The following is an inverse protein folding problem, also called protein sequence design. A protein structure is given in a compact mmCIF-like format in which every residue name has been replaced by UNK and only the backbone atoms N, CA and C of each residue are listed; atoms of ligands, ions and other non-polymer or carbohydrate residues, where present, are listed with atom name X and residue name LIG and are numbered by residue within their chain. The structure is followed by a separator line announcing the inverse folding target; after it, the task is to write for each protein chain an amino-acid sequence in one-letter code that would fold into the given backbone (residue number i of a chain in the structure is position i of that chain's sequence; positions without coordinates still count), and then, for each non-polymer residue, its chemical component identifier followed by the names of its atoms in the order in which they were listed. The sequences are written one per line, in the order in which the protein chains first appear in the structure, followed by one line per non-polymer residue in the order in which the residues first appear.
data_IF_832936057826
#
_entry.id   IF_832936057826
#
_cell.length_a   1.000
_cell.length_b   1.000
_cell.length_c   1.000
_cell.angle_alpha   90.00
_cell.angle_beta   90.00
_cell.angle_gamma   90.00
#
_symmetry.space_group_name_H-M   'P 1'
#
loop_
_entity.id
_entity.type
_entity.pdbx_description
1 polymer ?
#
# COMPACT_ATOMS: atom_id res chain seq x y z
N UNK A 1 2.99 -8.17 18.81
CA UNK A 1 3.34 -9.43 19.66
C UNK A 1 3.39 -8.63 21.11
N UNK A 2 4.20 -7.94 21.22
CA UNK A 2 4.82 -7.22 22.73
C UNK A 2 3.68 -7.08 23.81
N UNK A 3 2.30 -6.61 22.53
CA UNK A 3 0.99 -5.70 23.51
C UNK A 3 0.17 -7.39 24.05
N UNK A 4 0.02 -8.47 23.00
CA UNK A 4 -0.77 -9.16 22.80
C UNK A 4 -0.95 -10.19 24.64
N UNK A 5 -0.11 -10.12 25.35
CA UNK A 5 0.42 -10.69 26.52
C UNK A 5 -0.96 -9.91 27.57
N UNK A 6 -0.79 -9.29 27.37
CA UNK A 6 -1.52 -8.32 28.51
C UNK A 6 -3.07 -7.67 28.02
N UNK A 7 -3.17 -7.64 26.19
CA UNK A 7 -4.58 -7.01 25.40
C UNK A 7 -4.93 -8.12 24.58
N UNK A 8 -6.00 -8.70 24.29
CA UNK A 8 -6.59 -9.68 23.13
C UNK A 8 -7.25 -8.51 22.64
N UNK A 9 -7.10 -8.03 21.05
CA UNK A 9 -7.97 -7.52 20.14
C UNK A 9 -8.71 -8.21 20.06
N UNK A 10 -10.50 -7.66 20.13
CA UNK A 10 -11.24 -8.47 19.13
C UNK A 10 -11.34 -8.44 17.43
N UNK A 11 -10.58 -7.46 17.00
CA UNK A 11 -10.46 -7.00 15.73
C UNK A 11 -9.24 -7.15 15.44
N UNK A 12 -8.64 -7.36 14.25
CA UNK A 12 -6.65 -7.06 13.60
C UNK A 12 -7.27 -7.37 11.93
N UNK A 13 -6.78 -5.90 11.63
CA UNK A 13 -7.26 -5.76 10.20
C UNK A 13 -5.31 -5.63 9.08
N UNK A 14 -5.06 -6.76 8.71
CA UNK A 14 -3.99 -6.86 8.10
C UNK A 14 -3.96 -5.79 6.99
N UNK A 15 -3.65 -4.98 6.19
CA UNK A 15 -3.54 -4.05 4.97
C UNK A 15 -3.41 -4.58 4.22
N UNK A 16 -1.56 -4.57 4.53
CA UNK A 16 -0.50 -5.15 3.20
C UNK A 16 0.32 -5.70 3.82
N UNK A 17 1.41 -6.18 3.04
CA UNK A 17 3.07 -7.00 4.11
C UNK A 17 3.55 -6.45 2.88
N UNK A 18 4.51 -5.21 3.12
CA UNK A 18 5.46 -4.82 1.98
C UNK A 18 6.62 -5.00 3.10
N UNK A 19 8.12 -5.06 2.49
CA UNK A 19 9.19 -4.43 2.97
C UNK A 19 9.59 -3.13 3.50
N UNK A 20 9.49 -2.83 5.16
CA UNK A 20 9.54 -2.02 5.29
C UNK A 20 10.70 -1.97 6.06
N UNK A 21 11.63 -0.36 6.43
CA UNK A 21 12.58 -0.46 7.77
C UNK A 21 13.61 -2.13 8.05
N UNK A 22 14.03 -2.83 7.01
CA UNK A 22 15.04 -3.62 7.06
C UNK A 22 15.89 -3.74 8.67
N UNK A 23 16.57 -2.69 8.74
CA UNK A 23 17.44 -2.79 10.08
C UNK A 23 16.22 -2.55 11.46
N UNK A 24 14.94 -2.44 11.18
CA UNK A 24 14.09 -2.61 12.41
C UNK A 24 13.00 -3.88 12.60
N UNK A 25 13.00 -4.06 11.35
CA UNK A 25 11.60 -4.75 11.37
C UNK A 25 12.37 -6.09 10.64
N UNK A 26 13.11 -6.35 9.95
CA UNK A 26 13.82 -7.62 9.29
C UNK A 26 13.53 -8.02 7.96
N UNK A 27 13.50 -8.78 7.08
CA UNK A 27 13.03 -9.48 6.31
C UNK A 27 11.50 -9.84 6.29
N UNK A 28 10.36 -9.52 5.21
CA UNK A 28 9.35 -10.08 5.56
C UNK A 28 8.80 -11.72 6.48
N UNK A 29 9.12 -12.24 5.93
CA UNK A 29 8.97 -13.83 6.60
C UNK A 29 9.06 -13.50 8.44
N UNK A 30 10.46 -12.81 8.77
CA UNK A 30 10.01 -12.50 10.31
C UNK A 30 8.71 -11.12 10.94
N UNK A 31 8.37 -10.68 10.19
CA UNK A 31 7.28 -10.32 10.28
C UNK A 31 6.03 -10.87 10.11
N UNK A 32 5.68 -11.66 9.31
CA UNK A 32 5.40 -12.92 9.37
C UNK A 32 4.75 -13.88 10.58
N UNK A 33 6.07 -13.97 10.82
CA UNK A 33 5.88 -15.05 11.79
C UNK A 33 5.38 -14.14 13.48
N UNK A 34 5.70 -13.01 13.36
CA UNK A 34 5.64 -11.97 14.71
C UNK A 34 3.73 -12.10 14.47
N UNK A 35 3.24 -11.90 13.47
CA UNK A 35 2.36 -11.77 13.14
C UNK A 35 1.08 -12.71 13.28
N UNK A 36 1.96 -14.03 13.02
CA UNK A 36 1.18 -15.49 13.43
C UNK A 36 1.27 -15.80 14.56
N UNK A 37 2.12 -15.55 15.20
CA UNK A 37 2.55 -15.71 16.51
C UNK A 37 1.21 -14.58 17.55
N UNK A 38 0.91 -13.76 17.09
CA UNK A 38 -0.16 -12.57 17.81
C UNK A 38 -0.84 -13.40 17.80
N UNK A 39 -1.45 -13.60 16.03
CA UNK A 39 -2.92 -14.09 15.75
C UNK A 39 -2.91 -15.49 16.66
N UNK A 40 -2.15 -16.37 17.27
CA UNK A 40 -2.56 -17.54 17.80
C UNK A 40 -2.43 -17.18 19.50
N UNK A 41 -2.11 -15.90 20.02
CA UNK A 41 -2.34 -15.50 21.13
C UNK A 41 -4.11 -14.89 21.46
N UNK A 42 -4.80 -14.60 20.07
CA UNK A 42 -5.83 -14.54 20.43
C UNK A 42 -6.95 -15.04 19.22
N UNK A 43 -7.50 -16.36 19.63
CA UNK A 43 -7.93 -17.17 18.49
C UNK A 43 -9.27 -16.92 17.91
N UNK A 44 -9.82 -15.98 19.12
CA UNK A 44 -10.91 -15.67 18.42
C UNK A 44 -11.39 -14.27 18.11
N UNK A 45 -10.51 -13.91 18.12
CA UNK A 45 -10.07 -12.48 17.29
C UNK A 45 -10.41 -12.48 15.89
N UNK A 46 -11.33 -11.77 14.73
CA UNK A 46 -11.72 -11.44 13.47
C UNK A 46 -10.53 -10.75 12.81
N UNK A 47 -10.11 -11.39 12.00
CA UNK A 47 -8.55 -10.57 11.22
C UNK A 47 -9.70 -10.35 9.74
N UNK A 48 -9.48 -8.94 9.56
CA UNK A 48 -10.03 -8.32 7.89
C UNK A 48 -8.34 -8.46 7.05
N UNK A 49 -8.51 -8.98 6.29
CA UNK A 49 -7.26 -9.54 5.13
C UNK A 49 -7.45 -8.55 3.95
N UNK A 50 -6.72 -8.13 3.24
CA UNK A 50 -6.69 -7.46 1.64
C UNK A 50 -6.55 -8.53 1.25
N UNK A 51 -7.65 -9.07 0.66
CA UNK A 51 -7.99 -10.03 0.04
C UNK A 51 -6.83 -10.36 -1.45
N UNK A 52 -6.42 -9.03 -1.91
CA UNK A 52 -5.30 -8.94 -3.19
C UNK A 52 -3.85 -9.25 -2.68
N UNK A 53 -3.46 -8.76 -1.19
CA UNK A 53 -2.13 -9.45 -0.68
C UNK A 53 -2.10 -10.70 -0.58
N UNK A 54 -1.39 -11.44 -1.87
CA UNK A 54 -1.16 -12.80 -1.10
C UNK A 54 -0.48 -13.11 0.17
N UNK A 55 0.57 -12.58 0.79
CA UNK A 55 1.06 -12.81 1.79
C UNK A 55 -0.20 -12.20 3.13
N UNK A 56 -0.82 -11.47 3.32
CA UNK A 56 -1.81 -11.45 3.87
C UNK A 56 -2.26 -12.50 4.12
N UNK A 57 -3.29 -13.05 2.65
CA UNK A 57 -4.17 -14.04 3.05
C UNK A 57 -3.63 -15.23 3.36
N UNK A 58 -2.09 -15.71 2.81
CA UNK A 58 -1.48 -16.75 3.45
C UNK A 58 -1.75 -16.66 4.67
N UNK A 59 -1.17 -15.72 5.22
CA UNK A 59 -1.26 -15.25 7.01
C UNK A 59 -2.51 -15.90 7.86
N UNK A 60 -3.99 -15.13 6.83
CA UNK A 60 -5.07 -15.59 7.62
C UNK A 60 -5.37 -17.37 7.64
N UNK A 61 -4.92 -17.61 6.25
CA UNK A 61 -5.24 -19.25 6.14
C UNK A 61 -4.46 -20.57 7.05
N UNK A 62 -3.01 -19.74 7.07
CA UNK A 62 -2.04 -20.36 8.15
C UNK A 62 -2.84 -20.56 9.61
N UNK A 63 -3.40 -19.60 10.00
CA UNK A 63 -3.74 -19.26 11.41
C UNK A 63 -5.57 -20.13 11.42
N UNK A 64 -6.13 -20.56 12.48
CA UNK A 64 -7.33 -21.10 12.94
C UNK A 64 -8.28 -19.67 12.93
N UNK A 65 -7.60 -18.53 13.22
CA UNK A 65 -8.81 -17.39 13.58
C UNK A 65 -9.45 -16.80 12.36
N UNK A 66 -11.03 -16.75 12.69
CA UNK A 66 -12.33 -16.22 11.68
C UNK A 66 -11.69 -15.03 10.93
N UNK A 67 -11.88 -14.97 9.94
CA UNK A 67 -11.23 -14.37 8.67
C UNK A 67 -12.05 -13.46 7.50
N UNK A 68 -12.30 -12.21 6.88
CA UNK A 68 -13.03 -11.96 6.10
C UNK A 68 -11.78 -11.07 5.31
N UNK A 69 -12.17 -11.24 3.77
CA UNK A 69 -11.28 -10.42 2.62
C UNK A 69 -12.18 -9.10 2.25
N UNK A 70 -11.27 -8.58 2.03
CA UNK A 70 -11.40 -7.10 1.24
C UNK A 70 -10.67 -7.18 -0.16
N UNK A 71 -11.03 -6.10 -0.69
CA UNK A 71 -9.91 -6.09 -2.51
C UNK A 71 -10.99 -5.70 -3.37
N UNK A 72 -10.17 -5.54 -4.04
CA UNK A 72 -11.14 -4.75 -5.84
C UNK A 72 -11.10 -5.68 -6.67
N UNK A 73 -12.19 -6.34 -7.29
CA UNK A 73 -12.39 -7.56 -8.18
C UNK A 73 -11.92 -7.33 -9.49
N UNK A 74 -11.83 -5.56 -9.73
CA UNK A 74 -11.90 -5.80 -11.61
C UNK A 74 -10.21 -4.51 -11.34
N UNK A 75 -10.13 -4.97 -12.33
CA UNK A 75 -8.22 -4.15 -12.87
C UNK A 75 -9.11 -2.94 -13.13
N UNK A 76 -8.40 -1.81 -12.19
CA UNK A 76 -8.11 -0.36 -12.22
C UNK A 76 -7.33 0.58 -13.41
N UNK A 77 -6.40 -0.27 -13.57
CA UNK A 77 -5.32 0.36 -14.37
C UNK A 77 -5.16 -0.77 -15.35
N UNK A 78 -4.33 -0.60 -16.65
CA UNK A 78 -3.51 -1.31 -17.47
C UNK A 78 -2.63 -1.84 -16.87
N UNK A 79 -2.19 -3.11 -17.41
CA UNK A 79 -0.78 -3.42 -16.78
C UNK A 79 0.28 -2.62 -17.19
N UNK A 80 1.05 -1.93 -16.47
CA UNK A 80 2.08 -1.47 -16.29
C UNK A 80 3.95 -1.88 -16.66
N UNK A 81 3.94 -2.04 -17.68
CA UNK A 81 5.68 -2.74 -17.52
C UNK A 81 6.52 -1.98 -16.18
N UNK A 82 6.17 -2.26 -15.38
CA UNK A 82 7.06 -1.92 -13.74
C UNK A 82 8.17 -2.53 -13.71
N UNK A 83 9.33 -2.11 -13.22
CA UNK A 83 10.16 -3.16 -12.72
C UNK A 83 10.26 -3.13 -11.12
N UNK A 84 9.20 -3.06 -10.44
CA UNK A 84 8.99 -2.98 -8.89
C UNK A 84 9.26 -4.24 -8.64
N UNK A 85 10.06 -4.51 -7.39
CA UNK A 85 10.46 -5.76 -6.86
C UNK A 85 8.56 -5.95 -5.88
N UNK A 86 8.66 -7.16 -6.23
CA UNK A 86 7.21 -8.14 -5.13
C UNK A 86 7.92 -9.28 -4.18
N UNK A 87 7.24 -8.46 -3.32
CA UNK A 87 7.42 -9.77 -1.91
C UNK A 87 6.74 -10.68 -1.85
N UNK A 88 5.59 -10.42 -2.75
CA UNK A 88 4.85 -12.05 -3.24
C UNK A 88 4.79 -12.27 -4.03
N UNK A 89 6.07 -12.48 -4.61
CA UNK A 89 6.81 -13.58 -6.23
C UNK A 89 6.48 -14.51 -6.07
N UNK A 90 6.58 -15.55 -4.85
CA UNK A 90 6.63 -16.77 -4.94
C UNK A 90 5.64 -17.24 -3.47
N UNK A 91 4.97 -18.23 -3.99
CA UNK A 91 3.91 -19.07 -3.40
C UNK A 91 4.54 -19.32 -1.71
N UNK A 92 3.81 -18.72 -0.73
CA UNK A 92 4.36 -19.13 0.69
C UNK A 92 3.82 -20.51 1.17
N UNK A 93 3.13 -21.11 0.66
CA UNK A 93 2.93 -22.89 0.39
C UNK A 93 3.66 -24.07 -0.43
N UNK A 94 4.21 -23.55 -1.08
CA UNK A 94 4.64 -24.45 -2.22
C UNK A 94 6.48 -24.06 -2.97
N UNK A 95 6.89 -22.41 -3.16
CA UNK A 95 7.67 -22.27 -3.40
C UNK A 95 7.22 -21.76 -4.88
N UNK A 96 6.10 -22.41 -5.69
CA UNK A 96 6.33 -22.08 -6.91
C UNK A 96 6.25 -20.57 -7.45
N UNK A 97 6.62 -20.24 -8.44
CA UNK A 97 5.87 -18.97 -8.96
C UNK A 97 4.79 -18.09 -9.17
N UNK A 98 4.39 -17.41 -8.31
CA UNK A 98 2.67 -16.95 -8.32
C UNK A 98 2.56 -15.86 -9.84
N UNK A 99 1.33 -16.65 -10.22
CA UNK A 99 0.73 -15.88 -11.61
C UNK A 99 -0.23 -14.77 -11.02
N UNK A 100 -0.78 -14.09 -11.37
CA UNK A 100 -1.75 -12.76 -11.79
C UNK A 100 -2.60 -12.98 -13.22
N UNK A 101 -3.36 -12.59 -12.82
CA UNK A 101 -4.73 -12.21 -13.77
C UNK A 101 -4.20 -10.61 -14.16
N UNK A 102 -4.53 -9.89 -13.00
CA UNK A 102 -3.79 -8.45 -13.56
C UNK A 102 -3.25 -8.16 -11.30
N UNK A 103 -2.63 -6.83 -11.95
CA UNK A 103 -1.84 -6.04 -10.75
C UNK A 103 -2.20 -5.01 -10.75
N UNK A 104 -2.62 -4.44 -9.10
CA UNK A 104 -2.88 -3.17 -9.25
C UNK A 104 -1.43 -2.18 -8.86
N UNK A 105 -1.10 -2.45 -7.85
CA UNK A 105 -0.01 -2.05 -7.66
C UNK A 105 1.32 -2.68 -7.28
N UNK A 106 2.59 -2.86 -7.04
CA UNK A 106 3.25 -4.01 -5.94
C UNK A 106 2.89 -5.35 -6.21
N UNK A 107 2.53 -5.99 -5.40
CA UNK A 107 2.13 -7.38 -5.41
C UNK A 107 0.63 -7.46 -5.33
N UNK A 108 -0.56 -6.39 -4.66
CA UNK A 108 -1.40 -6.31 -5.04
C UNK A 108 -2.03 -6.71 -6.20
N UNK A 109 -3.63 -7.61 -6.33
CA UNK A 109 -4.05 -7.96 -7.59
C UNK A 109 -4.41 -9.42 -7.01
N UNK A 110 -5.01 -9.80 -8.55
CA UNK A 110 -5.49 -11.02 -8.73
C UNK A 110 -4.65 -11.82 -8.97
N UNK A 111 -4.38 -13.12 -8.18
CA UNK A 111 -3.33 -14.12 -7.88
C UNK A 111 -3.45 -15.38 -8.31
N UNK A 112 -3.06 -16.21 -8.32
CA UNK A 112 -2.98 -17.56 -8.20
C UNK A 112 -1.66 -18.39 -8.30
N UNK A 113 -1.42 -19.54 -7.65
CA UNK A 113 -0.18 -20.36 -7.29
C UNK A 113 -0.46 -21.66 -8.71
N UNK A 114 0.05 -21.73 -10.03
CA UNK A 114 -0.19 -22.84 -10.80
C UNK A 114 0.13 -24.33 -10.45
N UNK A 115 0.83 -24.41 -9.20
CA UNK A 115 1.52 -25.55 -8.29
C UNK A 115 0.64 -26.09 -7.10
N UNK A 116 0.39 -25.02 -6.61
CA UNK A 116 -0.45 -25.95 -5.45
C UNK A 116 -2.38 -25.26 -5.73
N UNK A 117 -2.55 -23.98 -6.42
CA UNK A 117 -3.87 -23.58 -6.42
C UNK A 117 -4.32 -22.71 -5.51
N UNK A 118 -3.29 -22.58 -4.35
CA UNK A 118 -3.17 -21.30 -3.96
C UNK A 118 -3.65 -19.75 -4.39
N UNK A 119 -4.73 -19.24 -4.21
CA UNK A 119 -5.23 -17.73 -5.10
C UNK A 119 -6.16 -17.13 -3.80
N UNK A 120 -6.20 -15.65 -4.54
CA UNK A 120 -7.07 -14.96 -4.30
C UNK A 120 -8.47 -15.44 -3.58
N UNK A 121 -8.79 -15.03 -2.32
CA UNK A 121 -9.69 -15.48 -1.84
C UNK A 121 -11.01 -14.90 -1.99
N UNK A 122 -12.38 -15.40 -2.04
CA UNK A 122 -13.67 -14.63 -2.61
C UNK A 122 -13.62 -12.96 -1.74
N UNK A 123 -14.00 -12.14 -2.00
CA UNK A 123 -14.23 -10.73 -1.22
C UNK A 123 -15.29 -10.83 -0.55
N UNK A 124 -15.59 -10.22 0.88
CA UNK A 124 -16.90 -10.28 0.76
C UNK A 124 -17.01 -8.39 1.13
N UNK A 125 -15.88 -7.70 0.72
CA UNK A 125 -16.12 -6.56 0.89
C UNK A 125 -15.22 -6.31 -0.48
N UNK A 126 -15.93 -6.32 -1.37
CA UNK A 126 -15.50 -6.04 -3.10
C UNK A 126 -15.72 -4.65 -3.65
N UNK A 127 -14.71 -3.78 -3.52
CA UNK A 127 -14.68 -2.48 -4.38
C UNK A 127 -14.70 -2.92 -5.53
N UNK A 128 -15.75 -2.40 -5.93
CA UNK A 128 -16.18 -2.06 -7.61
C UNK A 128 -16.49 -0.40 -8.39
N UNK A 129 -16.22 -0.73 -9.92
CA UNK A 129 -16.77 0.81 -10.51
C UNK A 129 -15.81 1.84 -10.38
N UNK A 130 -14.66 1.35 -9.90
CA UNK A 130 -13.63 2.53 -8.89
C UNK A 130 -12.71 3.14 -10.06
N UNK A 131 -13.43 4.87 -9.99
CA UNK A 131 -13.31 6.19 -10.79
C UNK A 131 -12.43 6.85 -9.34
N UNK A 132 -10.89 7.38 -10.31
CA UNK A 132 -10.01 8.38 -9.65
C UNK A 132 -9.94 9.49 -10.10
N UNK A 133 -11.06 9.83 -11.35
CA UNK A 133 -10.58 11.26 -12.05
C UNK A 133 -11.26 12.41 -11.24
N UNK A 134 -12.06 12.49 -10.56
CA UNK A 134 -12.09 14.00 -9.57
C UNK A 134 -12.17 13.22 -7.98
N UNK A 135 -11.03 12.73 -7.65
CA UNK A 135 -10.89 11.85 -6.33
C UNK A 135 -11.08 10.71 -6.09
N UNK A 136 -11.91 10.12 -5.37
CA UNK A 136 -12.43 8.72 -5.14
C UNK A 136 -13.76 8.26 -4.87
N UNK A 137 -14.17 7.58 -6.02
CA UNK A 137 -15.35 7.00 -5.99
C UNK A 137 -15.10 5.07 -6.21
N UNK A 138 -16.22 4.71 -5.62
CA UNK A 138 -16.33 3.24 -5.85
C UNK A 138 -17.30 2.69 -5.30
N UNK A 139 -18.04 1.42 -5.38
CA UNK A 139 -18.99 0.89 -4.33
C UNK A 139 -18.76 -0.43 -4.27
N UNK A 140 -19.14 -0.26 -2.53
CA UNK A 140 -19.02 -1.98 -2.09
C UNK A 140 -19.98 -2.05 -0.99
N UNK A 141 -20.87 -3.74 -1.41
CA UNK A 141 -21.65 -4.39 -0.83
C UNK A 141 -22.88 -3.68 -1.40
N UNK A 142 -22.98 -2.46 -2.48
CA UNK A 142 -24.40 -1.81 -2.71
C UNK A 142 -24.40 -0.38 -1.99
N UNK A 143 -23.17 0.15 -1.24
CA UNK A 143 -23.20 1.68 -0.61
C UNK A 143 -21.56 2.03 -1.88
N UNK A 144 -21.94 3.33 -2.07
CA UNK A 144 -21.40 4.16 -2.89
C UNK A 144 -20.81 4.99 -2.06
N UNK A 145 -19.50 4.80 -2.26
CA UNK A 145 -18.11 5.76 -1.54
C UNK A 145 -17.88 7.17 -2.58
N UNK A 146 -17.53 8.01 -2.19
CA UNK A 146 -16.76 9.10 -2.14
C UNK A 146 -15.96 9.82 -1.46
N UNK A 147 -14.85 9.91 -2.39
CA UNK A 147 -13.67 10.70 -1.30
C UNK A 147 -12.66 12.05 -1.90
N UNK A 148 -12.88 12.70 -1.61
CA UNK A 148 -12.29 14.29 -1.94
C UNK A 148 -10.87 14.29 -2.10
N UNK A 149 -9.78 12.97 -1.78
CA UNK A 149 -8.50 13.11 -1.55
C UNK A 149 -8.07 11.48 -2.94
N UNK A 150 -6.27 11.53 -3.19
CA UNK A 150 -5.97 11.26 -3.91
C UNK A 150 -5.58 9.91 -4.05
N UNK A 151 -4.82 9.04 -4.38
CA UNK A 151 -3.97 8.16 -4.55
C UNK A 151 -4.50 6.95 -4.83
N UNK A 152 -4.41 5.46 -5.48
CA UNK A 152 -5.49 4.56 -5.26
C UNK A 152 -5.12 3.84 -3.87
N UNK A 153 -3.80 3.70 -3.46
CA UNK A 153 -3.64 3.21 -2.54
C UNK A 153 -4.99 3.36 -1.09
N UNK A 154 -5.62 4.24 -1.39
CA UNK A 154 -6.69 4.71 -0.35
C UNK A 154 -7.96 4.74 -0.71
N UNK A 155 -8.11 3.83 -1.74
CA UNK A 155 -8.92 2.41 -1.86
C UNK A 155 -9.11 1.71 -1.31
N UNK A 156 -8.22 0.85 -1.60
CA UNK A 156 -7.99 -0.57 -0.43
C UNK A 156 -7.93 0.54 1.42
N UNK A 157 -7.09 1.46 1.95
CA UNK A 157 -7.81 1.88 3.13
C UNK A 157 -8.87 2.11 2.98
N UNK A 158 -9.67 2.80 2.61
CA UNK A 158 -11.21 2.88 2.76
C UNK A 158 -11.70 2.01 2.93
N UNK A 159 -11.70 0.42 1.89
CA UNK A 159 -12.17 -0.44 1.98
C UNK A 159 -11.83 -0.97 3.38
N UNK A 160 -10.83 -0.78 3.85
CA UNK A 160 -10.47 -1.72 5.17
C UNK A 160 -11.05 -1.18 6.34
N UNK A 161 -11.02 0.37 6.45
CA UNK A 161 -11.97 0.90 7.43
C UNK A 161 -13.70 0.29 6.92
N UNK A 162 -14.41 0.49 5.74
CA UNK A 162 -15.43 0.32 5.72
C UNK A 162 -15.88 -1.37 6.25
N UNK A 163 -14.86 -2.36 5.41
CA UNK A 163 -14.68 -3.26 6.20
C UNK A 163 -14.92 -3.76 7.70
N UNK A 164 -14.05 -2.66 8.52
CA UNK A 164 -13.39 -3.03 9.48
C UNK A 164 -14.73 -2.28 10.15
N UNK A 165 -15.05 -0.98 10.06
CA UNK A 165 -16.54 -0.50 10.98
C UNK A 165 -17.95 -1.99 10.84
N UNK A 166 -17.84 -2.30 9.42
CA UNK A 166 -19.05 -2.97 9.04
C UNK A 166 -18.90 -4.79 10.18
N UNK A 167 -17.87 -5.11 10.12
CA UNK A 167 -17.46 -6.43 11.39
C UNK A 167 -17.74 -5.57 12.68
N UNK A 168 -17.88 -4.63 13.08
CA UNK A 168 -17.62 -4.10 14.48
C UNK A 168 -18.88 -3.92 14.30
N UNK A 169 -20.23 -3.67 13.36
CA UNK A 169 -21.20 -3.36 13.94
C UNK A 169 -21.57 -1.73 13.87
N UNK A 170 -20.62 -0.88 13.37
CA UNK A 170 -21.21 0.44 13.20
C UNK A 170 -21.42 0.81 12.24
N UNK A 171 -22.38 1.29 12.38
CA UNK A 171 -23.01 1.97 11.08
C UNK A 171 -22.84 3.46 10.21
N UNK A 172 -22.89 2.92 9.21
CA UNK A 172 -22.21 3.26 7.81
C UNK A 172 -22.96 4.48 7.01
N UNK A 173 -24.39 4.90 7.87
CA UNK A 173 -25.21 6.23 7.10
C UNK A 173 -24.20 7.30 6.79
N UNK A 174 -23.38 7.70 8.05
CA UNK A 174 -22.41 8.65 8.00
C UNK A 174 -21.18 8.45 7.47
N UNK A 175 -21.03 7.53 7.08
CA UNK A 175 -19.02 7.51 6.17
C UNK A 175 -18.63 7.85 5.28
N UNK A 176 -19.70 8.51 4.20
CA UNK A 176 -19.03 9.35 3.44
C UNK A 176 -18.83 10.60 3.67
N UNK A 177 -19.92 11.18 4.82
CA UNK A 177 -19.49 12.63 5.05
C UNK A 177 -18.20 12.67 6.28
N UNK A 178 -18.40 11.59 7.12
CA UNK A 178 -16.79 11.18 7.85
C UNK A 178 -15.58 11.64 6.68
N UNK A 179 -15.45 10.56 5.60
CA UNK A 179 -14.53 10.68 4.90
C UNK A 179 -14.24 12.28 4.24
N UNK A 180 -15.38 13.01 4.02
CA UNK A 180 -15.78 14.37 3.48
C UNK A 180 -14.83 15.02 4.45
N UNK A 181 -15.00 14.76 5.75
CA UNK A 181 -14.50 15.72 6.55
C UNK A 181 -12.79 15.48 6.90
N UNK A 182 -12.59 14.26 6.61
CA UNK A 182 -11.05 13.84 6.73
C UNK A 182 -10.24 14.73 5.43
N UNK A 183 -8.82 15.36 5.99
CA UNK A 183 -7.81 16.10 5.55
C UNK A 183 -6.78 14.83 5.80
N UNK A 184 -6.01 14.65 4.86
CA UNK A 184 -4.70 13.82 4.25
C UNK A 184 -3.93 14.70 5.23
N UNK A 185 -2.99 14.41 6.36
CA UNK A 185 -1.67 14.95 6.69
C UNK A 185 -0.65 14.08 6.80
N UNK A 186 0.33 14.63 7.20
CA UNK A 186 1.91 14.37 7.86
C UNK A 186 2.46 13.52 6.40
N UNK A 187 2.21 14.10 4.86
CA UNK A 187 2.71 14.16 3.56
C UNK A 187 2.28 12.85 2.86
N UNK A 188 0.86 13.15 3.32
CA UNK A 188 -0.12 12.19 2.21
C UNK A 188 -0.91 12.60 1.05
N UNK A 189 -0.24 12.93 0.09
CA UNK A 189 -0.75 13.98 -0.68
C UNK A 189 -1.54 15.65 -0.14
N UNK A 190 -0.22 15.89 0.77
CA UNK A 190 -0.94 17.12 1.46
C UNK A 190 -0.34 18.26 0.39
N UNK A 191 -1.77 19.08 0.45
CA UNK A 191 -1.15 20.27 -0.80
C UNK A 191 -1.19 21.70 0.27
N UNK A 192 -0.23 22.23 -0.45
CA UNK A 192 -0.13 23.64 -0.10
C UNK A 192 0.53 24.66 -0.69
N UNK A 193 -0.06 26.00 -0.72
CA UNK A 193 0.40 27.13 -1.47
C UNK A 193 1.24 28.10 -0.74
N UNK A 194 2.28 27.98 -1.69
CA UNK A 194 3.79 29.00 -1.04
C UNK A 194 3.54 30.02 -1.75
N UNK A 195 3.46 31.14 -1.71
CA UNK A 195 3.83 32.10 -2.30
C UNK A 195 3.57 32.08 -3.76
N UNK A 196 2.27 31.77 -3.69
CA UNK A 196 1.80 31.33 -5.08
C UNK A 196 1.74 30.31 -5.90
N UNK A 197 2.84 29.65 -5.31
CA UNK A 197 3.30 28.19 -6.23
C UNK A 197 2.24 26.86 -5.12
N UNK A 198 1.91 25.98 -6.11
CA UNK A 198 1.40 24.86 -5.20
C UNK A 198 2.04 23.87 -4.99
N UNK A 199 2.22 23.14 -3.88
CA UNK A 199 3.61 22.15 -3.55
C UNK A 199 2.63 21.03 -3.15
N UNK A 200 3.18 19.86 -3.48
CA UNK A 200 2.27 18.52 -2.98
C UNK A 200 3.37 17.67 -2.37
N UNK A 201 3.23 17.74 -1.10
CA UNK A 201 4.41 16.60 -0.13
C UNK A 201 3.63 15.53 -0.24
N UNK A 202 4.33 14.72 -0.33
CA UNK A 202 4.65 12.81 -0.23
C UNK A 202 5.83 12.77 0.92
N UNK A 203 4.97 11.60 1.79
CA UNK A 203 6.09 11.34 2.36
C UNK A 203 6.18 9.44 1.77
N UNK A 204 7.49 9.16 2.01
CA UNK A 204 7.56 7.60 1.71
C UNK A 204 9.07 7.05 2.30
N UNK A 205 8.69 6.07 2.53
CA UNK A 205 10.12 5.31 3.50
C UNK A 205 10.20 3.73 3.34
N UNK A 206 10.11 3.31 2.21
CA UNK A 206 9.84 2.35 1.63
C UNK A 206 9.72 2.05 0.32
N UNK A 207 10.21 1.33 -0.83
CA UNK A 207 9.96 1.01 -1.97
C UNK A 207 8.24 1.73 -2.57
N UNK A 208 7.56 0.62 -1.74
CA UNK A 208 6.14 0.59 -2.50
C UNK A 208 5.28 2.03 -2.42
N UNK A 209 5.65 2.74 -1.32
CA UNK A 209 5.00 4.04 -0.74
C UNK A 209 6.28 5.10 -2.08
N UNK A 210 6.60 4.84 -2.06
CA UNK A 210 7.91 5.75 -2.98
C UNK A 210 7.50 5.29 -4.67
N UNK A 211 7.43 4.57 -4.92
CA UNK A 211 6.58 4.07 -6.00
C UNK A 211 5.07 4.75 -6.32
N UNK A 212 4.28 4.42 -5.26
CA UNK A 212 3.24 4.82 -5.39
C UNK A 212 2.90 7.11 -5.49
N UNK A 213 4.18 7.40 -4.78
CA UNK A 213 4.46 8.82 -4.98
C UNK A 213 5.01 9.02 -6.42
N UNK A 214 5.48 7.70 -6.86
CA UNK A 214 6.14 8.53 -8.50
C UNK A 214 4.32 8.22 -9.42
N UNK A 215 4.09 7.56 -8.78
CA UNK A 215 2.57 7.24 -10.07
C UNK A 215 2.01 8.63 -9.81
N UNK A 216 1.45 9.39 -8.60
CA UNK A 216 0.51 10.20 -7.98
C UNK A 216 1.37 11.40 -8.57
N UNK A 217 2.67 11.58 -8.91
CA UNK A 217 3.40 12.48 -9.74
C UNK A 217 3.32 12.19 -11.15
N UNK A 218 3.10 11.04 -11.95
CA UNK A 218 3.11 10.98 -13.58
C UNK A 218 1.49 11.17 -13.92
N UNK A 219 0.68 10.91 -12.41
CA UNK A 219 -1.06 11.46 -13.05
C UNK A 219 -1.08 12.76 -13.66
N UNK A 220 0.02 14.13 -13.13
CA UNK A 220 -0.14 15.58 -13.41
C UNK A 220 0.51 15.85 -14.64
N UNK A 221 0.33 16.25 -15.91
CA UNK A 221 1.21 16.15 -17.36
C UNK A 221 1.80 17.18 -16.95
N UNK A 222 1.38 18.31 -16.32
CA UNK A 222 1.59 19.67 -16.09
C UNK A 222 3.21 19.64 -15.80
N UNK A 223 4.08 20.60 -16.74
CA UNK A 223 5.57 20.84 -16.28
C UNK A 223 5.75 20.68 -14.21
N UNK A 224 6.55 20.41 -13.69
CA UNK A 224 6.79 20.48 -12.32
C UNK A 224 8.09 20.35 -11.90
N UNK A 225 8.79 20.94 -10.61
CA UNK A 225 10.02 21.08 -10.32
C UNK A 225 9.42 19.76 -8.91
N UNK A 226 10.55 18.67 -8.84
CA UNK A 226 10.26 17.58 -8.13
C UNK A 226 11.76 17.65 -7.22
N UNK A 227 11.30 17.63 -5.78
CA UNK A 227 12.86 17.65 -5.05
C UNK A 227 12.35 16.47 -4.00
N UNK A 228 13.53 15.81 -4.15
CA UNK A 228 13.65 14.41 -3.37
C UNK A 228 14.67 14.71 -1.85
N UNK A 229 13.91 14.39 -1.05
CA UNK A 229 14.85 14.54 0.44
C UNK A 229 15.03 13.15 0.87
N UNK A 230 15.81 12.56 1.35
CA UNK A 230 16.56 11.56 2.31
C UNK A 230 17.13 11.76 3.06
N UNK A 231 16.57 11.16 4.77
CA UNK A 231 17.72 11.15 5.86
C UNK A 231 17.49 9.90 6.04
N UNK A 232 18.53 9.45 6.88
CA UNK A 232 18.54 8.35 8.04
C UNK A 232 19.07 8.54 9.54
N UNK A 233 18.24 9.67 9.60
CA UNK A 233 17.74 9.50 11.05
C UNK A 233 16.95 8.69 12.14
N UNK A 234 17.45 8.38 13.23
CA UNK A 234 16.80 6.73 13.83
C UNK A 234 14.94 6.73 13.38
N UNK A 235 14.81 8.13 13.17
CA UNK A 235 12.97 7.65 13.04
C UNK A 235 12.80 7.54 11.76
N UNK A 236 13.65 8.29 10.65
CA UNK A 236 13.38 8.06 8.98
C UNK A 236 13.88 6.28 8.46
N UNK A 237 14.47 5.76 9.51
CA UNK A 237 15.30 3.97 9.67
C UNK A 237 16.65 4.83 9.24
N UNK A 238 17.65 4.06 9.12
CA UNK A 238 19.20 3.42 8.94
C UNK A 238 19.73 3.49 8.16
N UNK A 239 18.80 2.28 7.45
CA UNK A 239 18.94 1.93 5.90
C UNK A 239 18.24 2.39 4.79
N UNK A 240 19.15 2.79 3.98
CA UNK A 240 18.73 3.58 2.91
C UNK A 240 18.55 2.77 1.51
N UNK A 241 19.23 1.14 1.36
CA UNK A 241 19.55 0.37 0.47
C UNK A 241 18.59 0.37 -0.43
N UNK A 242 16.96 0.31 0.26
CA UNK A 242 15.64 0.21 -0.47
C UNK A 242 15.33 1.36 -1.51
N UNK A 243 16.33 2.30 -1.82
CA UNK A 243 16.48 3.20 -2.91
C UNK A 243 16.55 2.65 -3.78
N UNK A 244 17.16 1.11 -3.96
CA UNK A 244 17.58 0.91 -5.23
C UNK A 244 16.71 -0.16 -5.86
N UNK A 245 15.84 -0.21 -4.75
CA UNK A 245 14.14 -1.37 -4.96
C UNK A 245 13.11 -0.39 -5.63
N UNK A 246 13.61 1.00 -6.05
CA UNK A 246 11.90 1.97 -6.18
C UNK A 246 12.92 2.11 -7.86
N UNK A 247 11.62 1.59 -8.40
CA UNK A 247 11.44 2.43 -10.04
C UNK A 247 11.27 3.70 -10.81
N UNK A 248 12.58 4.47 -10.68
CA UNK A 248 13.08 5.80 -10.67
C UNK A 248 12.70 5.65 -12.05
N UNK A 249 13.37 4.66 -13.14
CA UNK A 249 12.64 4.81 -14.55
C UNK A 249 11.78 5.72 -14.77
N UNK A 250 11.02 5.41 -14.09
CA UNK A 250 9.21 6.44 -14.09
C UNK A 250 9.63 7.93 -14.41
N UNK A 251 10.56 8.59 -13.68
CA UNK A 251 10.81 9.91 -13.55
C UNK A 251 10.97 10.53 -14.37
N UNK A 252 11.63 9.58 -15.98
CA UNK A 252 11.73 10.39 -16.92
C UNK A 252 10.78 10.76 -17.45
N UNK A 253 9.48 10.06 -17.71
CA UNK A 253 8.31 10.74 -18.03
C UNK A 253 7.51 11.13 -17.38
N UNK A 254 7.94 11.97 -16.51
CA UNK A 254 7.25 12.39 -15.59
C UNK A 254 7.14 14.17 -15.91
N UNK A 255 7.35 15.01 -16.88
CA UNK A 255 7.73 15.76 -17.52
C UNK A 255 8.37 16.83 -16.11
N UNK A 256 8.96 16.31 -15.89
CA UNK A 256 9.75 17.09 -15.14
C UNK A 256 10.63 18.37 -15.17
N UNK A 257 10.19 19.17 -15.31
CA UNK A 257 11.56 21.04 -15.77
C UNK A 257 12.49 20.61 -14.73
N UNK A 258 12.73 20.36 -13.27
CA UNK A 258 13.90 20.01 -12.83
C UNK A 258 13.48 18.44 -11.78
N UNK A 259 14.99 17.73 -11.05
CA UNK A 259 14.80 17.27 -9.88
C UNK A 259 15.89 17.55 -9.43
N UNK A 260 15.71 17.76 -7.91
CA UNK A 260 16.82 18.67 -7.22
C UNK A 260 16.70 17.07 -5.83
N UNK A 261 17.67 16.81 -5.07
CA UNK A 261 18.11 16.04 -4.35
C UNK A 261 18.10 16.90 -3.18
N UNK A 262 18.34 16.15 -1.82
CA UNK A 262 18.87 17.19 -0.67
C UNK A 262 18.47 15.83 0.31
N UNK A 263 18.62 16.35 1.55
CA UNK A 263 19.05 15.59 3.27
C UNK A 263 20.42 15.05 3.24
N UNK A 264 20.61 14.54 3.96
CA UNK A 264 21.65 13.70 4.64
C UNK A 264 22.46 12.23 3.53
N UNK A 265 21.11 11.93 2.65
CA UNK A 265 21.78 10.74 1.86
C UNK A 265 21.41 11.36 0.61
N UNK A 266 21.59 12.87 0.38
CA UNK A 266 21.61 13.31 -1.30
C UNK A 266 22.28 12.50 -2.14
N UNK A 267 23.48 12.06 -1.82
CA UNK A 267 24.15 11.61 -2.18
C UNK A 267 24.31 10.16 -2.82
N UNK A 268 23.66 9.53 -2.09
CA UNK A 268 23.10 7.88 -2.17
C UNK A 268 22.04 7.93 -3.55
N UNK A 269 21.01 9.33 -3.26
CA UNK A 269 19.81 9.60 -4.01
C UNK A 269 20.52 10.25 -5.23
N UNK A 270 21.63 10.90 -5.28
CA UNK A 270 21.91 11.15 -7.19
C UNK A 270 22.68 10.10 -7.52
N UNK A 271 23.59 8.99 -7.14
CA UNK A 271 23.96 7.95 -7.15
C UNK A 271 23.45 6.91 -7.85
N UNK A 272 22.04 7.05 -7.24
CA UNK A 272 20.39 6.33 -7.88
C UNK A 272 19.98 6.42 -8.88
N UNK A 273 20.15 8.11 -8.77
CA UNK A 273 19.02 8.65 -10.29
C UNK A 273 20.11 8.76 -11.14
N UNK A 274 21.21 8.65 -11.15
CA UNK A 274 22.59 8.25 -12.31
C UNK A 274 22.65 7.20 -13.17
N UNK A 275 22.00 6.26 -12.00
CA UNK A 275 21.89 4.76 -12.61
C UNK A 275 20.70 4.38 -13.50
N UNK A 276 19.87 5.32 -13.66
CA UNK A 276 18.70 5.62 -14.41
C UNK A 276 18.91 6.46 -15.35
N UNK A 277 20.15 7.31 -15.48
CA UNK A 277 20.11 8.76 -16.39
C UNK A 277 19.21 9.57 -16.74
N UNK A 278 19.21 9.74 -15.50
CA UNK A 278 18.78 11.43 -14.36
C UNK A 278 19.41 11.88 -14.22
#
# INVERSE_FOLDING_TARGET
VRVFPHFKPDYMVLTNLFRDQLDRYGEIDITMNLLSRAMKMAPDMKVLVNGDDSLSTYLAMDNENPWSAYGISTQVFQEENTKEIREGRFCKRCGEKMEYNFYHYSQLGDYYCPGCGFKRPSLEFDGTNVDLNDGIAFDVNGFHIKANYRGFYNVYNILAVYGAASLAGVPLEHFNEILGNYKPQFGRNELFQISGTKVMLNLAKNPAGFNQNIAAVMTDSSPKDIIILINDNSQDGTDVSWLWDVDFDRLKDANAASITVCGLRCQDMRLRLKYVDI
#
